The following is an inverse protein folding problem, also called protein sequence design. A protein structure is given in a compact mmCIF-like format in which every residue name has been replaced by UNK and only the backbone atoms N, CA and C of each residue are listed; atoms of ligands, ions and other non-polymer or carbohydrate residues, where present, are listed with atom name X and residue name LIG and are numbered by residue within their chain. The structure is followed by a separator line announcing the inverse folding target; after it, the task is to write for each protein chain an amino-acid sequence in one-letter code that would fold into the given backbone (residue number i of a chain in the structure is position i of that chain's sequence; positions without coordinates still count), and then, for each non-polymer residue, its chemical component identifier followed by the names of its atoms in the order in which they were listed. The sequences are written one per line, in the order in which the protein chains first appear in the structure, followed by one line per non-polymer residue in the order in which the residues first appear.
data_IF_950458478431
#
_entry.id   IF_950458478431
#
_cell.length_a   1.000
_cell.length_b   1.000
_cell.length_c   1.000
_cell.angle_alpha   90.00
_cell.angle_beta   90.00
_cell.angle_gamma   90.00
#
_symmetry.space_group_name_H-M   'P 1'
#
loop_
_entity.id
_entity.type
_entity.pdbx_description
1 polymer ?
#
# COMPACT_ATOMS: atom_id res chain seq x y z
N UNK A 1 -21.95 13.67 -19.38
CA UNK A 1 -21.81 13.30 -18.57
C UNK A 1 -22.43 13.26 -17.93
N UNK A 2 -22.77 11.81 -16.87
CA UNK A 2 -23.95 11.50 -15.73
C UNK A 2 -24.10 12.70 -14.86
N UNK A 3 -22.97 13.36 -14.27
CA UNK A 3 -22.99 14.50 -13.72
C UNK A 3 -23.73 15.70 -14.31
N UNK A 4 -23.18 15.74 -15.43
CA UNK A 4 -23.97 17.12 -16.34
C UNK A 4 -25.24 16.66 -16.17
N UNK A 5 -25.94 16.13 -16.46
CA UNK A 5 -26.94 15.31 -16.75
C UNK A 5 -27.89 15.90 -15.34
N UNK A 6 -27.52 15.42 -14.28
CA UNK A 6 -28.10 15.93 -12.89
C UNK A 6 -27.93 17.45 -12.75
N UNK A 7 -27.51 18.37 -13.49
CA UNK A 7 -27.29 19.90 -13.73
C UNK A 7 -26.00 20.43 -13.25
N UNK A 8 -25.00 20.02 -12.76
CA UNK A 8 -23.48 20.00 -12.24
C UNK A 8 -22.66 20.31 -13.59
N UNK A 9 -22.13 20.98 -13.10
CA UNK A 9 -20.78 21.20 -14.13
C UNK A 9 -19.34 20.58 -14.07
N UNK A 10 -19.19 19.54 -14.39
CA UNK A 10 -18.14 18.69 -14.39
C UNK A 10 -17.18 19.05 -15.27
N UNK A 11 -15.52 18.72 -15.50
CA UNK A 11 -14.64 18.71 -16.16
C UNK A 11 -13.60 17.89 -16.34
N UNK A 12 -13.27 16.96 -16.66
CA UNK A 12 -12.56 15.83 -17.31
C UNK A 12 -10.72 16.41 -16.89
N UNK A 13 -10.26 15.94 -16.03
CA UNK A 13 -8.61 15.81 -16.70
C UNK A 13 -7.74 14.50 -16.55
N UNK A 14 -6.92 14.72 -17.36
CA UNK A 14 -5.85 13.22 -17.42
C UNK A 14 -4.44 13.35 -16.02
N UNK A 15 -4.16 12.40 -15.43
CA UNK A 15 -3.00 12.31 -14.80
C UNK A 15 -2.40 14.00 -14.71
N UNK A 16 -1.71 13.78 -15.87
CA UNK A 16 -0.81 15.02 -16.52
C UNK A 16 -1.47 16.38 -16.64
N UNK A 17 -2.52 16.19 -16.83
CA UNK A 17 -3.45 17.80 -16.76
C UNK A 17 -4.13 18.16 -14.91
N UNK A 18 -4.02 16.66 -14.06
CA UNK A 18 -4.16 17.50 -12.67
C UNK A 18 -2.62 17.63 -12.07
N UNK A 19 -1.81 17.09 -12.59
CA UNK A 19 -0.42 17.65 -12.29
C UNK A 19 0.49 17.02 -11.37
N UNK A 20 -0.12 15.49 -11.88
CA UNK A 20 0.78 14.34 -11.33
C UNK A 20 1.79 14.21 -11.38
N UNK A 21 2.96 14.80 -10.93
CA UNK A 21 4.38 14.36 -11.26
C UNK A 21 5.26 12.95 -10.71
N UNK A 22 5.76 12.40 -11.75
CA UNK A 22 5.82 11.36 -11.20
C UNK A 22 7.73 10.55 -11.56
N UNK A 23 8.27 9.77 -11.36
CA UNK A 23 9.57 9.12 -11.74
C UNK A 23 9.37 8.39 -12.85
N UNK A 24 10.06 8.11 -13.86
CA UNK A 24 9.83 7.18 -14.94
C UNK A 24 9.90 5.86 -15.28
N UNK A 25 9.83 5.21 -13.85
CA UNK A 25 9.65 3.93 -14.21
C UNK A 25 8.06 3.42 -14.74
N UNK A 26 7.60 3.51 -15.44
CA UNK A 26 6.73 2.99 -16.30
C UNK A 26 5.78 1.23 -15.40
N UNK A 27 4.97 1.28 -14.68
CA UNK A 27 4.06 0.31 -14.50
C UNK A 27 3.97 0.28 -12.39
N UNK A 28 5.45 1.25 -12.44
CA UNK A 28 5.91 1.06 -10.28
C UNK A 28 6.19 2.57 -10.33
N UNK A 29 5.80 3.61 -11.31
CA UNK A 29 5.84 5.12 -10.98
C UNK A 29 5.87 5.10 -9.41
N UNK A 30 6.19 6.36 -8.88
CA UNK A 30 6.09 7.42 -7.95
C UNK A 30 5.95 8.32 -7.90
N UNK A 31 4.72 8.97 -6.98
CA UNK A 31 4.56 10.48 -6.98
C UNK A 31 5.62 11.68 -6.58
N UNK A 32 6.02 11.54 -7.21
CA UNK A 32 7.43 13.24 -6.84
C UNK A 32 6.16 14.20 -6.17
N UNK A 33 5.99 14.79 -6.40
CA UNK A 33 4.64 16.37 -6.47
C UNK A 33 3.71 16.36 -6.82
N UNK A 34 2.79 17.00 -6.44
CA UNK A 34 1.68 17.85 -7.41
C UNK A 34 1.18 18.71 -7.38
N UNK A 35 0.98 18.90 -8.44
CA UNK A 35 0.73 21.20 -8.47
C UNK A 35 -0.72 21.22 -9.50
N UNK A 36 -1.64 20.83 -8.30
CA UNK A 36 -3.22 21.01 -9.13
C UNK A 36 -3.85 22.23 -10.04
N UNK A 37 -3.23 23.05 -10.27
CA UNK A 37 -3.42 24.67 -10.89
C UNK A 37 -4.62 24.65 -11.38
N UNK A 38 -4.69 22.95 -12.71
CA UNK A 38 -5.90 23.38 -13.29
C UNK A 38 -7.19 22.92 -12.36
N UNK A 39 -7.13 22.09 -11.50
CA UNK A 39 -7.94 21.41 -10.95
C UNK A 39 -8.29 22.19 -9.37
N UNK A 40 -7.74 23.58 -9.68
CA UNK A 40 -7.76 24.79 -8.06
C UNK A 40 -8.63 25.68 -8.89
N UNK A 41 -8.50 26.13 -10.28
CA UNK A 41 -9.45 26.86 -11.26
C UNK A 41 -10.72 26.38 -11.50
N UNK A 42 -10.61 24.94 -12.03
CA UNK A 42 -11.77 24.72 -12.03
C UNK A 42 -12.76 24.40 -10.90
N UNK A 43 -12.69 23.77 -9.61
CA UNK A 43 -12.95 24.41 -8.16
C UNK A 43 -13.79 25.54 -8.26
N UNK A 44 -12.77 26.61 -8.38
CA UNK A 44 -12.89 27.77 -8.18
C UNK A 44 -14.13 28.32 -8.86
N UNK A 45 -14.36 27.88 -10.17
CA UNK A 45 -15.53 28.11 -10.54
C UNK A 45 -16.88 27.33 -10.86
N UNK A 46 -16.96 26.94 -9.51
CA UNK A 46 -17.81 26.01 -9.13
C UNK A 46 -18.15 24.61 -9.71
N UNK A 47 -17.06 24.32 -10.59
CA UNK A 47 -17.41 22.43 -11.61
C UNK A 47 -16.63 21.80 -10.39
N UNK A 48 -17.32 20.63 -11.10
CA UNK A 48 -16.58 19.01 -10.11
C UNK A 48 -15.51 18.45 -11.31
N UNK A 49 -14.51 18.27 -10.42
CA UNK A 49 -13.30 17.83 -11.46
C UNK A 49 -12.99 16.42 -11.10
N UNK A 50 -13.35 15.94 -12.63
CA UNK A 50 -13.28 14.41 -13.20
C UNK A 50 -11.20 13.80 -13.03
N UNK A 51 -10.89 13.35 -12.11
CA UNK A 51 -9.80 13.13 -12.66
C UNK A 51 -9.30 11.37 -13.09
N UNK A 52 -8.49 11.57 -14.24
CA UNK A 52 -8.64 10.17 -14.67
C UNK A 52 -7.12 9.43 -13.57
N UNK A 53 -7.56 8.63 -12.46
CA UNK A 53 -6.65 8.07 -11.78
C UNK A 53 -5.40 7.28 -12.21
N UNK A 54 -4.45 6.49 -11.55
CA UNK A 54 -3.40 5.88 -11.61
C UNK A 54 -2.12 6.02 -12.78
N UNK A 55 -2.56 7.28 -13.17
CA UNK A 55 -1.39 7.97 -14.36
C UNK A 55 -0.80 8.97 -13.72
N UNK A 56 0.53 9.60 -14.36
CA UNK A 56 0.92 10.91 -13.81
C UNK A 56 1.95 11.30 -15.46
N UNK A 57 2.84 12.34 -15.04
CA UNK A 57 3.82 12.65 -16.01
C UNK A 57 5.17 12.57 -15.40
N UNK A 58 6.26 11.63 -16.32
CA UNK A 58 7.57 11.44 -15.58
C UNK A 58 7.98 13.16 -15.62
N UNK A 59 8.98 13.42 -14.58
CA UNK A 59 9.49 14.72 -14.60
C UNK A 59 10.64 15.04 -15.55
N UNK A 60 11.44 13.88 -15.94
CA UNK A 60 12.69 13.91 -16.72
C UNK A 60 12.34 13.95 -18.28
N UNK A 61 11.37 13.35 -18.93
CA UNK A 61 11.10 12.40 -20.14
C UNK A 61 9.78 13.16 -20.81
N UNK A 62 8.80 13.61 -19.71
CA UNK A 62 7.24 14.01 -19.74
C UNK A 62 6.58 13.14 -20.12
N UNK A 63 6.86 11.52 -20.18
CA UNK A 63 6.14 10.39 -20.96
C UNK A 63 5.11 10.41 -19.91
N UNK A 64 4.08 10.05 -20.20
CA UNK A 64 2.82 9.53 -19.25
C UNK A 64 3.40 8.01 -18.56
N UNK A 65 3.34 7.72 -17.19
CA UNK A 65 3.11 6.91 -16.27
C UNK A 65 2.14 6.13 -15.69
N UNK A 66 2.26 4.71 -15.36
CA UNK A 66 1.57 4.52 -14.42
C UNK A 66 2.09 4.01 -13.33
N UNK A 67 0.85 3.66 -12.08
CA UNK A 67 1.50 4.05 -11.01
C UNK A 67 1.48 2.63 -10.30
N UNK A 68 0.74 1.67 -11.24
CA UNK A 68 0.67 0.21 -10.89
C UNK A 68 -0.32 0.00 -9.99
N UNK A 69 -0.35 -1.31 -9.17
CA UNK A 69 -1.65 -1.55 -8.52
C UNK A 69 -1.76 -0.20 -7.00
N UNK A 70 -3.30 -0.05 -6.97
CA UNK A 70 -3.66 1.28 -6.03
C UNK A 70 -2.86 2.42 -6.74
N UNK A 71 -3.09 2.21 -7.94
CA UNK A 71 -2.41 3.85 -8.31
C UNK A 71 -3.95 5.07 -8.25
N UNK A 72 -5.06 4.71 -8.31
CA UNK A 72 -6.21 5.41 -8.05
C UNK A 72 -6.48 6.26 -6.54
N UNK A 73 -6.20 4.53 -5.74
CA UNK A 73 -6.09 5.52 -4.47
C UNK A 73 -4.90 6.23 -3.89
N UNK A 74 -3.64 6.07 -4.68
CA UNK A 74 -2.37 6.73 -4.06
C UNK A 74 -2.82 8.38 -5.54
N UNK A 75 -3.36 8.53 -6.45
CA UNK A 75 -3.69 9.65 -6.68
C UNK A 75 -4.95 10.04 -6.19
N UNK A 76 -5.88 9.44 -5.66
CA UNK A 76 -6.62 10.02 -4.99
C UNK A 76 -6.33 11.28 -3.20
N UNK A 77 -5.27 10.66 -2.79
CA UNK A 77 -4.65 10.76 -1.44
C UNK A 77 -3.68 12.15 -2.23
N UNK A 78 -2.95 12.13 -2.85
CA UNK A 78 -1.80 12.74 -3.47
C UNK A 78 -2.67 14.26 -3.85
N UNK A 79 -3.83 13.98 -4.52
CA UNK A 79 -4.03 15.32 -5.00
C UNK A 79 -5.33 15.91 -3.80
N UNK A 80 -5.76 15.02 -3.16
CA UNK A 80 -6.26 15.60 -1.74
C UNK A 80 -5.21 16.72 -1.08
N UNK A 81 -4.03 15.51 -0.53
CA UNK A 81 -3.31 16.66 -0.06
C UNK A 81 -3.02 17.36 -0.34
N UNK A 82 -2.56 17.66 -1.84
CA UNK A 82 -2.29 19.12 -2.54
C UNK A 82 -2.95 20.18 -2.51
N UNK A 83 -4.53 19.47 -2.39
CA UNK A 83 -5.95 21.04 -2.34
C UNK A 83 -5.86 21.04 -1.39
N UNK A 84 -5.10 20.49 -0.40
CA UNK A 84 -5.29 21.01 1.45
C UNK A 84 -6.73 20.54 1.85
N UNK A 85 -7.29 19.30 1.35
CA UNK A 85 -8.39 18.72 1.16
C UNK A 85 -8.96 18.16 2.70
N UNK A 86 -10.46 18.22 3.53
CA UNK A 86 -10.77 17.67 4.62
C UNK A 86 -10.48 16.69 4.85
N UNK A 87 -11.16 15.76 4.18
CA UNK A 87 -11.13 14.19 3.62
C UNK A 87 -10.81 13.89 2.52
N UNK A 88 -10.38 12.48 2.51
CA UNK A 88 -10.28 11.57 0.96
C UNK A 88 -11.09 10.65 1.12
N UNK A 89 -12.28 10.49 0.76
CA UNK A 89 -13.30 9.43 0.13
C UNK A 89 -12.50 8.37 -0.40
N UNK A 90 -12.73 7.05 0.16
CA UNK A 90 -12.28 6.04 -1.04
C UNK A 90 -13.85 5.27 -0.86
N UNK A 91 -14.34 5.30 -2.38
CA UNK A 91 -15.22 4.45 -2.16
C UNK A 91 -15.34 2.96 -3.17
N UNK A 92 -15.57 2.05 -1.96
CA UNK A 92 -15.37 0.58 -2.60
C UNK A 92 -16.51 -0.21 -2.84
N UNK A 93 -16.27 -1.90 -3.11
CA UNK A 93 -17.13 -2.70 -2.94
C UNK A 93 -17.68 -3.60 -1.25
N UNK A 94 -16.43 -2.83 -0.37
CA UNK A 94 -17.13 -3.03 1.30
C UNK A 94 -17.50 -1.94 1.67
N UNK A 95 -18.03 -2.43 3.02
CA UNK A 95 -18.87 -1.42 4.03
C UNK A 95 -17.65 -0.29 4.43
N UNK A 96 -16.46 -0.81 4.81
CA UNK A 96 -15.07 -0.36 5.38
C UNK A 96 -14.54 -1.44 5.40
N UNK A 97 -13.58 -1.12 7.02
CA UNK A 97 -12.19 -2.15 7.38
C UNK A 97 -12.56 -2.87 8.25
N UNK A 98 -12.95 -4.22 8.87
CA UNK A 98 -13.51 -5.15 9.17
C UNK A 98 -12.12 -5.78 10.12
N UNK A 99 -12.24 -6.16 11.65
CA UNK A 99 -11.08 -7.09 12.36
C UNK A 99 -11.20 -8.49 11.68
N UNK A 100 -11.59 -8.81 11.03
CA UNK A 100 -11.09 -9.81 9.59
C UNK A 100 -11.55 -9.72 8.56
N UNK A 101 -10.95 -10.73 8.04
CA UNK A 101 -12.09 -10.80 6.35
C UNK A 101 -13.25 -11.75 6.69
N UNK A 102 -14.33 -10.67 6.21
CA UNK A 102 -15.96 -11.13 7.02
C UNK A 102 -16.54 -12.45 5.58
N UNK A 103 -15.65 -12.67 4.55
CA UNK A 103 -15.72 -13.64 4.08
C UNK A 103 -14.98 -15.48 4.71
N UNK A 104 -14.39 -15.11 5.49
CA UNK A 104 -13.71 -16.06 6.01
C UNK A 104 -14.17 -16.03 7.71
N UNK A 105 -14.54 -15.25 8.27
CA UNK A 105 -14.65 -14.79 9.81
C UNK A 105 -16.41 -14.41 9.85
N UNK A 106 -17.95 -14.91 9.35
CA UNK A 106 -18.96 -14.11 9.23
C UNK A 106 -19.24 -12.90 10.50
N UNK A 107 -18.56 -13.21 11.58
CA UNK A 107 -18.67 -12.16 13.05
C UNK A 107 -17.83 -11.48 13.12
N UNK A 108 -16.76 -11.13 11.55
CA UNK A 108 -16.01 -10.13 11.78
C UNK A 108 -16.91 -8.87 11.58
N UNK A 109 -16.43 -7.83 12.98
CA UNK A 109 -17.01 -6.30 12.95
C UNK A 109 -16.51 -5.27 11.99
N UNK A 110 -17.25 -4.48 11.67
CA UNK A 110 -16.66 -3.07 10.72
C UNK A 110 -16.24 -2.22 11.86
N UNK A 111 -14.80 -1.79 11.74
CA UNK A 111 -14.23 -0.92 12.62
C UNK A 111 -15.30 0.34 12.73
N UNK A 112 -15.48 0.83 13.12
CA UNK A 112 -15.68 2.63 13.30
C UNK A 112 -14.41 3.54 12.69
N UNK A 113 -12.88 3.44 13.27
CA UNK A 113 -11.57 3.91 13.17
C UNK A 113 -10.88 3.14 12.78
N UNK A 114 -9.50 3.24 12.20
CA UNK A 114 -8.43 3.04 12.79
C UNK A 114 -7.37 3.96 12.24
N UNK A 115 -6.22 3.73 13.50
CA UNK A 115 -4.86 4.92 13.39
C UNK A 115 -4.37 4.52 11.71
N UNK A 116 -3.55 5.66 11.19
CA UNK A 116 -2.71 5.33 9.95
C UNK A 116 -1.60 3.85 10.07
N UNK A 117 -0.72 3.92 11.20
CA UNK A 117 -0.35 2.69 11.60
C UNK A 117 -1.10 1.50 11.47
N UNK A 118 -2.44 0.99 12.15
CA UNK A 118 -2.76 0.03 12.24
C UNK A 118 -3.40 -0.35 10.98
N UNK A 119 -3.62 0.65 10.08
CA UNK A 119 -4.12 0.58 8.81
C UNK A 119 -3.13 0.25 7.48
N UNK A 120 -2.07 0.71 7.68
CA UNK A 120 -0.71 -0.18 7.20
C UNK A 120 -0.44 -1.07 7.59
N UNK A 121 -0.20 -1.24 8.57
CA UNK A 121 -0.13 -3.02 9.12
C UNK A 121 -0.83 -3.59 8.66
N UNK A 122 -2.42 -3.59 8.65
CA UNK A 122 -3.17 -4.91 8.24
C UNK A 122 -3.50 -4.87 6.69
N UNK A 123 -2.99 -3.49 6.08
CA UNK A 123 -2.52 -3.78 4.53
C UNK A 123 -1.69 -4.45 4.07
N UNK A 124 -0.33 -4.05 4.58
CA UNK A 124 0.80 -5.07 4.45
C UNK A 124 0.84 -6.29 4.45
N UNK A 125 0.01 -6.58 5.72
CA UNK A 125 -0.27 -8.10 6.23
C UNK A 125 -1.01 -8.67 5.29
N UNK A 126 -1.84 -8.17 4.14
CA UNK A 126 -2.25 -8.43 3.21
C UNK A 126 -4.30 -8.52 3.20
N UNK A 127 -4.83 -7.17 3.79
CA UNK A 127 -6.04 -7.05 3.99
C UNK A 127 -6.25 -5.40 2.60
N UNK A 128 -7.09 -6.12 1.83
CA UNK A 128 -7.17 -5.80 0.27
C UNK A 128 -8.28 -4.56 -0.09
N UNK A 129 -8.61 -3.94 1.32
CA UNK A 129 -8.96 -2.48 1.09
C UNK A 129 -8.64 -1.24 0.55
N UNK A 130 -7.16 -1.05 1.02
CA UNK A 130 -7.16 -0.34 0.90
C UNK A 130 -5.04 -0.52 0.54
N UNK A 131 -5.03 0.44 -0.58
CA UNK A 131 -3.59 -0.09 -0.92
C UNK A 131 -2.44 0.77 -0.29
N UNK A 132 -1.45 0.11 0.45
CA UNK A 132 -0.53 0.67 1.65
C UNK A 132 0.47 1.96 1.05
N UNK A 133 0.18 2.31 -0.03
CA UNK A 133 1.16 3.40 -0.56
C UNK A 133 -0.20 4.59 -0.33
N UNK A 134 -1.37 4.21 -0.40
CA UNK A 134 -2.37 5.38 -0.08
C UNK A 134 -2.65 6.01 1.07
N UNK A 135 -2.42 4.66 2.30
CA UNK A 135 -2.29 4.89 3.07
C UNK A 135 -0.89 5.54 3.72
N UNK A 136 0.15 5.36 3.70
CA UNK A 136 1.20 6.07 3.67
C UNK A 136 1.35 7.24 3.21
N UNK A 137 1.00 7.69 1.79
CA UNK A 137 1.04 8.77 1.39
C UNK A 137 0.01 9.77 2.29
N UNK A 138 -1.11 9.53 3.25
CA UNK A 138 -2.24 10.30 3.93
C UNK A 138 -2.01 10.21 5.18
N UNK A 139 -0.64 9.39 5.59
CA UNK A 139 -0.15 9.52 7.34
C UNK A 139 0.48 10.19 6.87
N UNK A 140 1.42 10.64 6.04
CA UNK A 140 2.18 11.91 5.78
C UNK A 140 2.06 13.20 5.53
N UNK A 141 0.97 13.65 5.36
CA UNK A 141 0.36 14.88 5.50
C UNK A 141 -0.58 14.67 6.27
N UNK A 142 -0.90 13.86 7.19
CA UNK A 142 -2.34 14.01 7.96
C UNK A 142 -3.29 13.82 7.24
N UNK A 143 -3.85 13.64 6.66
CA UNK A 143 -4.97 13.58 5.75
C UNK A 143 -6.03 12.39 5.86
N UNK A 144 -6.27 12.38 6.89
CA UNK A 144 -7.95 11.66 6.82
C UNK A 144 -8.63 11.40 6.38
N UNK A 145 -8.48 9.50 5.57
CA UNK A 145 -9.37 8.61 4.59
C UNK A 145 -10.89 8.13 5.39
N UNK A 146 -11.80 8.42 4.76
CA UNK A 146 -12.74 7.93 4.80
C UNK A 146 -12.96 6.18 3.92
N UNK A 147 -12.95 5.13 4.17
CA UNK A 147 -13.56 4.03 3.30
C UNK A 147 -14.98 4.05 3.51
N UNK A 148 -15.77 3.84 2.25
CA UNK A 148 -17.09 3.77 2.06
C UNK A 148 -16.97 2.51 0.63
N UNK A 149 -18.64 2.39 1.15
CA UNK A 149 -18.91 1.60 -0.24
C UNK A 149 -19.80 2.07 -1.28
N UNK A 150 -19.60 2.02 -2.10
CA UNK A 150 -20.69 2.74 -3.26
C UNK A 150 -22.08 1.90 -3.45
N UNK A 151 -21.99 0.78 -3.02
CA UNK A 151 -23.65 -0.04 -2.96
C UNK A 151 -24.21 0.06 -1.59
N UNK A 152 -23.55 1.26 -0.48
CA UNK A 152 -24.63 1.29 0.71
C UNK A 152 -24.31 2.83 1.04
N UNK A 153 -25.74 3.22 1.99
CA UNK A 153 -25.38 4.35 2.86
C UNK A 153 -24.30 3.94 4.54
N UNK A 154 -23.94 2.72 4.39
CA UNK A 154 -23.22 3.02 6.17
C UNK A 154 -22.30 3.67 5.88
N UNK A 155 -22.40 4.55 7.20
CA UNK A 155 -20.82 5.03 7.12
C UNK A 155 -19.52 5.01 6.82
N UNK A 156 -19.01 4.08 7.32
CA UNK A 156 -18.12 3.68 6.78
C UNK A 156 -17.18 2.78 7.65
N UNK A 157 -15.43 3.22 7.46
CA UNK A 157 -14.65 3.23 8.83
C UNK A 157 -13.85 4.65 8.48
N UNK A 158 -13.19 5.48 9.35
CA UNK A 158 -12.26 6.36 9.03
C UNK A 158 -10.97 5.64 9.33
N UNK A 159 -9.93 6.26 8.41
CA UNK A 159 -8.54 5.94 8.71
C UNK A 159 -7.74 7.72 9.27
N UNK A 160 -7.03 7.69 10.90
CA UNK A 160 -7.43 8.78 11.04
C UNK A 160 -5.67 8.29 12.09
N UNK A 161 -5.07 9.50 12.17
CA UNK A 161 -3.69 9.87 13.06
C UNK A 161 -3.96 9.24 14.40
N UNK A 162 -5.07 9.48 15.14
CA UNK A 162 -5.41 8.69 16.60
C UNK A 162 -6.85 8.50 16.75
N UNK A 163 -7.20 7.84 17.44
CA UNK A 163 -8.16 7.18 17.84
C UNK A 163 -9.24 8.07 18.37
N UNK A 164 -10.27 8.11 17.83
CA UNK A 164 -11.36 9.26 18.51
C UNK A 164 -11.47 9.21 19.83
N UNK A 165 -11.29 10.70 20.89
CA UNK A 165 -11.06 10.16 22.05
C UNK A 165 -12.77 10.00 22.64
N UNK A 166 -12.87 9.05 23.67
CA UNK A 166 -13.71 8.55 24.49
C UNK A 166 -13.96 7.08 24.10
N UNK A 167 -12.60 6.22 23.51
CA UNK A 167 -12.74 5.27 23.65
C UNK A 167 -12.71 4.35 25.07
N UNK A 168 -13.56 3.33 25.71
CA UNK A 168 -13.63 2.87 26.55
C UNK A 168 -12.04 2.35 27.13
N UNK A 169 -12.06 2.49 28.82
CA UNK A 169 -10.50 2.51 29.20
C UNK A 169 -10.12 0.94 29.45
N UNK A 170 -10.45 0.11 28.61
CA UNK A 170 -10.10 -0.97 27.84
C UNK A 170 -10.22 -0.98 26.31
N UNK A 171 -8.68 -0.27 26.20
CA UNK A 171 -8.87 -0.62 24.29
C UNK A 171 -8.57 -1.59 23.48
N UNK A 172 -8.70 -2.61 22.86
CA UNK A 172 -8.32 -3.46 22.67
C UNK A 172 -7.02 -3.69 21.87
N UNK A 173 -6.31 -4.23 22.35
CA UNK A 173 -4.50 -4.39 22.01
C UNK A 173 -4.68 -4.68 20.37
N UNK A 174 -5.67 -5.49 19.95
CA UNK A 174 -5.64 -5.87 18.72
C UNK A 174 -6.49 -5.06 17.91
N UNK A 175 -6.31 -4.65 17.01
CA UNK A 175 -7.33 -3.75 16.31
C UNK A 175 -7.71 -4.41 15.02
N UNK A 176 -7.03 -5.88 14.26
CA UNK A 176 -8.09 -6.65 13.51
C UNK A 176 -6.43 -7.71 13.06
N UNK A 177 -7.26 -8.46 12.36
CA UNK A 177 -6.34 -9.99 11.98
C UNK A 177 -6.61 -10.03 10.08
N UNK A 178 -5.38 -9.65 9.61
CA UNK A 178 -4.73 -9.99 8.21
C UNK A 178 -4.21 -11.19 7.91
N UNK A 179 -4.35 -11.62 6.46
CA UNK A 179 -4.01 -13.02 6.60
C UNK A 179 -3.47 -12.53 4.58
N UNK A 180 -2.39 -13.19 4.11
CA UNK A 180 -2.28 -13.75 3.20
C UNK A 180 -1.76 -15.24 2.33
N UNK A 181 -2.33 -15.85 1.40
CA UNK A 181 -2.41 -16.99 0.85
C UNK A 181 -1.32 -16.90 -0.51
N UNK A 182 -0.89 -15.73 -0.72
CA UNK A 182 -0.29 -15.55 -2.12
C UNK A 182 0.98 -15.62 -2.08
N UNK A 183 2.04 -16.18 -0.31
CA UNK A 183 2.90 -15.94 -0.09
C UNK A 183 3.87 -17.24 -0.64
N UNK A 184 4.76 -17.26 -0.47
CA UNK A 184 5.85 -18.78 -0.28
C UNK A 184 7.02 -18.31 0.88
N UNK A 185 7.21 -19.59 1.65
CA UNK A 185 8.38 -19.38 2.89
C UNK A 185 9.48 -20.14 1.71
N UNK A 186 10.54 -19.68 1.88
CA UNK A 186 11.81 -20.13 1.98
C UNK A 186 12.44 -19.96 3.10
N UNK A 187 13.57 -21.44 3.43
CA UNK A 187 14.11 -21.39 4.76
C UNK A 187 15.68 -21.73 4.30
N UNK A 188 16.53 -21.17 4.26
CA UNK A 188 18.32 -21.41 4.03
C UNK A 188 18.66 -21.93 5.62
N UNK A 189 19.01 -23.40 5.27
CA UNK A 189 19.17 -23.87 6.94
C UNK A 189 20.66 -23.82 6.93
N UNK A 190 21.11 -23.79 8.06
CA UNK A 190 22.81 -23.95 8.18
C UNK A 190 23.88 -23.02 7.47
N UNK A 191 23.19 -21.67 7.86
CA UNK A 191 24.17 -20.09 7.12
C UNK A 191 25.10 -20.02 8.10
N UNK A 192 26.22 -19.89 7.80
CA UNK A 192 27.55 -19.23 8.79
C UNK A 192 26.94 -18.03 8.94
N UNK A 193 27.13 -17.97 10.94
CA UNK A 193 26.99 -16.89 11.12
C UNK A 193 28.20 -15.64 11.06
N UNK A 194 28.20 -15.28 10.01
CA UNK A 194 29.15 -14.01 9.87
C UNK A 194 28.87 -12.96 9.13
N UNK A 195 29.47 -11.46 9.50
CA UNK A 195 28.81 -10.53 8.78
C UNK A 195 29.10 -10.49 7.14
N UNK A 196 28.17 -10.34 6.38
CA UNK A 196 28.17 -9.92 5.27
C UNK A 196 27.31 -11.52 4.39
N UNK A 197 26.87 -12.51 4.76
CA UNK A 197 26.20 -13.72 4.50
C UNK A 197 24.97 -13.37 4.18
N UNK A 198 24.12 -13.00 5.11
CA UNK A 198 22.53 -12.29 4.92
C UNK A 198 22.28 -10.96 3.91
N UNK A 199 23.76 -10.16 3.58
CA UNK A 199 23.89 -9.24 2.88
C UNK A 199 23.84 -9.95 1.28
N UNK A 200 24.30 -11.00 1.00
CA UNK A 200 25.02 -11.35 -0.27
C UNK A 200 23.35 -12.27 -0.26
N UNK A 201 22.62 -13.21 0.18
CA UNK A 201 21.80 -14.00 -0.13
C UNK A 201 21.22 -12.51 -0.18
N UNK A 202 20.76 -11.15 -0.22
CA UNK A 202 19.35 -10.92 -0.02
C UNK A 202 19.64 -9.79 -1.22
N UNK A 203 20.97 -9.70 -1.37
CA UNK A 203 21.96 -8.61 -2.71
C UNK A 203 21.62 -9.60 -4.30
N UNK A 204 21.57 -10.73 -3.86
CA UNK A 204 21.00 -11.83 -5.01
C UNK A 204 19.76 -11.89 -5.44
N UNK A 205 18.84 -12.02 -4.65
CA UNK A 205 17.58 -11.61 -4.73
C UNK A 205 17.58 -10.34 -4.99
N UNK A 206 17.41 -9.61 -4.57
CA UNK A 206 17.48 -8.23 -4.99
C UNK A 206 17.82 -7.55 -6.41
N UNK A 207 19.06 -8.33 -7.10
CA UNK A 207 19.31 -8.38 -8.38
C UNK A 207 18.68 -8.84 -8.96
N UNK A 208 17.71 -9.79 -8.75
CA UNK A 208 16.92 -10.43 -9.55
C UNK A 208 15.69 -9.91 -9.12
N UNK A 209 15.02 -8.50 -8.90
CA UNK A 209 14.13 -7.61 -8.80
C UNK A 209 13.03 -8.55 -7.61
N UNK A 210 13.34 -9.42 -7.18
CA UNK A 210 11.84 -10.52 -6.45
C UNK A 210 11.90 -9.66 -5.11
N UNK A 211 10.59 -9.36 -5.00
CA UNK A 211 9.85 -8.77 -3.60
C UNK A 211 9.96 -9.60 -2.34
N UNK A 212 10.59 -9.34 -1.41
CA UNK A 212 10.78 -10.04 -0.20
C UNK A 212 9.53 -9.41 0.69
N UNK A 213 8.90 -10.16 1.44
CA UNK A 213 8.31 -9.36 2.96
C UNK A 213 8.84 -9.73 4.04
N UNK A 214 8.29 -11.17 4.65
CA UNK A 214 9.11 -11.05 6.28
C UNK A 214 10.19 -11.95 6.09
N UNK A 215 11.05 -11.68 7.08
CA UNK A 215 12.79 -11.70 7.20
C UNK A 215 12.49 -12.30 8.32
N UNK A 216 13.27 -13.45 8.69
CA UNK A 216 13.27 -14.34 10.50
C UNK A 216 14.34 -14.48 10.29
N UNK A 217 15.20 -14.52 11.44
CA UNK A 217 16.60 -15.03 11.71
C UNK A 217 16.64 -15.52 12.82
N UNK A 218 17.09 -16.13 13.74
CA UNK A 218 17.01 -16.47 14.98
C UNK A 218 18.28 -16.56 15.53
N UNK A 219 19.00 -16.68 16.76
CA UNK A 219 20.26 -16.60 17.00
C UNK A 219 21.21 -17.92 16.61
N UNK A 220 22.20 -17.91 16.15
CA UNK A 220 23.17 -18.94 15.93
C UNK A 220 23.42 -19.84 16.95
N UNK A 221 23.32 -21.10 16.59
CA UNK A 221 23.49 -22.32 17.45
C UNK A 221 24.75 -22.07 18.02
N UNK A 222 25.09 -22.08 19.26
CA UNK A 222 27.18 -21.60 19.77
C UNK A 222 27.82 -22.82 19.28
N UNK A 223 27.24 -23.70 19.47
CA UNK A 223 28.15 -24.92 19.17
C UNK A 223 28.57 -25.32 17.53
N UNK A 224 28.00 -24.55 16.68
CA UNK A 224 27.86 -24.54 15.75
C UNK A 224 28.34 -23.13 14.31
N UNK A 225 27.87 -22.39 15.10
CA UNK A 225 27.91 -20.83 14.73
C UNK A 225 27.47 -20.93 13.33
N UNK A 226 26.11 -21.67 13.21
CA UNK A 226 25.31 -21.77 11.88
C UNK A 226 24.13 -20.93 12.83
N UNK A 227 23.37 -20.47 11.67
CA UNK A 227 21.74 -20.23 11.79
C UNK A 227 21.08 -20.20 10.90
N UNK A 228 19.58 -20.25 10.75
CA UNK A 228 18.53 -20.34 9.63
C UNK A 228 18.32 -19.19 9.64
N UNK A 229 18.81 -18.49 7.82
CA UNK A 229 17.83 -17.78 7.68
C UNK A 229 16.09 -18.20 6.59
N UNK A 230 15.25 -17.54 7.41
CA UNK A 230 13.88 -17.72 6.64
C UNK A 230 13.02 -16.56 6.19
N UNK A 231 12.48 -16.25 4.66
CA UNK A 231 11.77 -15.63 4.10
C UNK A 231 10.68 -15.65 3.55
N UNK A 232 10.01 -14.70 3.46
CA UNK A 232 8.54 -14.84 2.39
C UNK A 232 8.47 -14.18 1.59
N UNK A 233 7.87 -14.64 -0.16
CA UNK A 233 7.61 -13.68 -0.98
C UNK A 233 6.84 -13.87 -2.20
N UNK A 234 6.25 -13.79 -2.79
CA UNK A 234 4.93 -14.31 -3.98
C UNK A 234 5.51 -15.56 -4.50
N UNK A 235 4.32 -16.53 -4.86
CA UNK A 235 4.60 -17.90 -4.68
C UNK A 235 5.05 -18.30 -5.54
N UNK A 236 4.35 -16.64 -7.07
CA UNK A 236 4.92 -16.95 -8.41
C UNK A 236 6.28 -16.92 -8.64
N UNK A 237 7.13 -16.56 -7.62
CA UNK A 237 9.09 -16.31 -7.35
C UNK A 237 9.49 -17.10 -6.80
N UNK A 238 8.75 -18.03 -5.84
CA UNK A 238 9.27 -19.05 -5.28
C UNK A 238 10.01 -19.80 -6.11
N UNK A 239 9.94 -20.81 -6.95
CA UNK A 239 11.10 -21.45 -7.92
C UNK A 239 12.41 -20.84 -7.96
N UNK A 240 12.32 -19.43 -9.06
CA UNK A 240 13.05 -18.69 -9.27
C UNK A 240 13.68 -18.10 -8.03
N UNK A 241 13.14 -17.84 -6.93
CA UNK A 241 14.63 -17.45 -5.88
C UNK A 241 14.88 -18.89 -5.02
N UNK A 242 14.09 -19.55 -5.16
CA UNK A 242 15.56 -21.39 -4.63
C UNK A 242 16.31 -21.48 -5.92
N UNK A 243 16.28 -21.44 -6.69
CA UNK A 243 17.30 -21.67 -8.01
C UNK A 243 18.39 -20.55 -7.62
N UNK A 244 18.46 -19.52 -7.68
CA UNK A 244 19.10 -18.30 -7.49
C UNK A 244 19.74 -18.73 -6.11
N UNK A 245 19.44 -19.01 -5.14
CA UNK A 245 19.85 -18.89 -3.53
C UNK A 245 20.92 -20.70 -3.72
N UNK A 246 20.41 -21.59 -4.10
CA UNK A 246 21.10 -22.70 -4.64
C UNK A 246 22.48 -21.97 -5.74
N UNK A 247 22.34 -21.21 -5.99
CA UNK A 247 23.22 -20.79 -6.62
C UNK A 247 24.49 -21.03 -5.86
N UNK A 248 24.36 -20.02 -4.70
CA UNK A 248 24.70 -19.41 -3.97
C UNK A 248 25.49 -20.56 -2.68
N UNK A 249 25.19 -21.63 -2.76
CA UNK A 249 25.24 -22.79 -1.85
C UNK A 249 27.05 -23.16 -1.88
N UNK A 250 28.08 -23.37 -2.74
CA UNK A 250 29.05 -23.40 -2.83
C UNK A 250 30.12 -22.15 -2.64
N UNK A 251 29.27 -20.84 -2.79
CA UNK A 251 30.11 -19.36 -1.96
C UNK A 251 30.27 -19.69 -0.57
N UNK A 252 28.88 -19.66 -0.37
CA UNK A 252 28.73 -19.42 1.35
C UNK A 252 28.98 -20.91 2.43
N UNK A 253 28.24 -21.80 1.63
CA UNK A 253 28.32 -23.01 2.62
C UNK A 253 27.76 -23.28 3.26
N UNK A 254 26.63 -23.35 3.08
CA UNK A 254 24.82 -24.16 3.46
C UNK A 254 24.42 -25.55 2.90
#
# INVERSE_FOLDING_TARGET
MAISNLGLEARSFTGSQAGIITTSTHGRARVIDVTPGRIQEALKEGAIAIVAGFQGVAQDTKDITTLGRGGSDTTAVALAAALDADVCEIYTDVDGVFSADPRIVPTARKLKSVTYEEMLELAASGAKVLHLRCVEYARRFNLPIHVRSSFSNLEGTWVVKDQPEGGSMEQAIISGIAHDKSEAKITIVGVPDRAGVAARIFQAIADADINIDMIVQNVSAAATGLTDISFTLPRTEGSRATSIVQKLQGEIGF
#
